data_IF_496074069222
#
_entry.id   IF_496074069222
#
_cell.length_a   1.000
_cell.length_b   1.000
_cell.length_c   1.000
_cell.angle_alpha   90.00
_cell.angle_beta   90.00
_cell.angle_gamma   90.00
#
_symmetry.space_group_name_H-M   'P 1'
#
loop_
_entity.id
_entity.type
_entity.pdbx_description
1 polymer ?
#
# COMPACT_ATOMS: atom_id res chain seq x y z
N UNK A 1 6.19 18.45 12.78
CA UNK A 1 6.64 17.66 11.49
C UNK A 1 7.33 18.46 10.54
N UNK A 2 8.72 18.30 10.38
CA UNK A 2 9.64 18.89 9.43
C UNK A 2 9.94 18.53 7.91
N UNK A 3 8.71 19.03 7.36
CA UNK A 3 8.61 18.69 5.63
C UNK A 3 9.53 18.77 5.37
N UNK A 4 10.57 19.68 4.74
CA UNK A 4 12.16 19.40 4.56
C UNK A 4 12.29 17.71 4.70
N UNK A 5 12.42 17.73 5.57
CA UNK A 5 12.87 16.24 5.87
C UNK A 5 12.25 15.00 5.10
N UNK A 6 10.78 15.42 4.84
CA UNK A 6 9.84 14.20 3.95
C UNK A 6 10.02 14.44 2.85
N UNK A 7 10.14 16.06 2.56
CA UNK A 7 10.45 15.67 1.12
C UNK A 7 11.66 15.65 0.14
N UNK A 8 12.57 15.79 1.27
CA UNK A 8 13.98 15.11 0.85
C UNK A 8 13.92 13.67 0.97
N UNK A 9 13.41 12.94 1.76
CA UNK A 9 13.52 11.56 1.67
C UNK A 9 12.38 10.94 0.27
N UNK A 10 11.13 11.21 0.30
CA UNK A 10 10.59 11.34 -1.05
C UNK A 10 11.36 11.62 -2.72
N UNK A 11 11.90 13.20 -2.56
CA UNK A 11 12.99 12.61 -3.55
C UNK A 11 14.41 12.01 -3.65
N UNK A 12 14.32 11.19 -2.57
CA UNK A 12 15.65 9.96 -2.62
C UNK A 12 14.34 8.48 -3.01
N UNK A 13 13.47 8.47 -2.84
CA UNK A 13 12.84 7.33 -3.17
C UNK A 13 12.78 7.90 -5.26
N UNK A 14 12.37 8.66 -5.35
CA UNK A 14 12.07 9.29 -7.16
C UNK A 14 13.39 8.61 -7.57
N UNK A 15 14.29 9.69 -7.17
CA UNK A 15 15.73 9.25 -7.54
C UNK A 15 16.11 8.14 -7.58
N UNK A 16 15.93 6.88 -6.39
CA UNK A 16 16.51 5.66 -6.60
C UNK A 16 15.24 5.14 -7.85
N UNK A 17 14.22 5.10 -7.88
CA UNK A 17 13.13 4.50 -9.17
C UNK A 17 14.02 5.43 -10.08
N UNK A 18 13.86 6.24 -10.59
CA UNK A 18 14.88 7.36 -12.08
C UNK A 18 16.05 6.77 -12.23
N UNK A 19 16.93 6.70 -11.20
CA UNK A 19 17.88 5.34 -11.90
C UNK A 19 17.64 3.82 -12.13
N UNK A 20 17.07 3.39 -11.36
CA UNK A 20 17.07 2.18 -11.66
C UNK A 20 15.69 1.94 -12.84
N UNK A 21 14.63 3.02 -13.22
CA UNK A 21 14.56 2.95 -14.78
C UNK A 21 15.57 3.05 -15.38
N UNK A 22 16.07 4.33 -15.24
CA UNK A 22 17.33 4.45 -16.74
C UNK A 22 18.52 3.27 -16.17
N UNK A 23 18.70 2.70 -15.39
CA UNK A 23 19.33 1.39 -15.53
C UNK A 23 18.77 0.29 -15.95
N UNK A 24 17.20 0.15 -16.45
CA UNK A 24 16.79 -0.61 -17.33
C UNK A 24 16.94 -0.19 -18.54
N UNK A 25 16.60 0.79 -18.88
CA UNK A 25 16.19 1.41 -19.54
C UNK A 25 17.91 1.30 -20.99
N UNK A 26 19.26 1.55 -19.98
CA UNK A 26 20.69 1.54 -20.29
C UNK A 26 20.63 0.22 -21.09
N UNK A 27 20.25 -0.74 -20.09
CA UNK A 27 20.09 -2.06 -20.56
C UNK A 27 18.99 -2.20 -22.05
N UNK A 28 18.14 -1.69 -22.03
CA UNK A 28 17.34 -1.30 -23.63
C UNK A 28 17.52 -1.10 -24.50
N UNK A 29 18.88 -0.46 -24.42
CA UNK A 29 19.25 0.76 -25.26
C UNK A 29 20.70 -0.06 -26.02
N UNK A 30 21.08 -1.42 -25.31
CA UNK A 30 22.06 -2.10 -26.40
C UNK A 30 21.58 -2.88 -27.52
N UNK A 31 22.17 -2.33 -28.80
CA UNK A 31 21.70 -2.67 -29.85
C UNK A 31 21.82 -4.55 -30.04
N UNK A 32 22.51 -4.92 -29.01
CA UNK A 32 22.97 -6.40 -29.27
C UNK A 32 22.73 -7.17 -28.14
N UNK A 33 21.54 -7.53 -27.66
CA UNK A 33 21.39 -8.20 -26.37
C UNK A 33 22.10 -9.44 -26.44
N UNK A 34 22.59 -10.05 -27.41
CA UNK A 34 23.65 -10.98 -27.24
C UNK A 34 24.69 -10.90 -26.08
N UNK A 35 25.58 -9.68 -26.71
CA UNK A 35 26.57 -9.46 -26.30
C UNK A 35 26.67 -9.01 -25.09
N UNK A 36 25.47 -8.16 -24.42
CA UNK A 36 25.03 -7.89 -23.12
C UNK A 36 25.17 -9.18 -22.22
N UNK A 37 24.76 -10.44 -22.90
CA UNK A 37 24.41 -11.29 -21.93
C UNK A 37 25.89 -12.31 -21.26
N UNK A 38 26.13 -11.81 -22.27
CA UNK A 38 27.60 -13.04 -22.54
C UNK A 38 28.68 -11.82 -21.53
N UNK A 39 28.51 -10.73 -21.44
CA UNK A 39 29.72 -9.94 -20.56
C UNK A 39 29.30 -10.22 -19.28
N UNK A 40 27.41 -10.60 -18.68
CA UNK A 40 27.21 -10.55 -17.62
C UNK A 40 27.90 -11.64 -17.11
N UNK A 41 26.99 -12.89 -18.27
CA UNK A 41 27.76 -14.12 -17.43
C UNK A 41 29.18 -14.49 -17.63
N UNK A 42 30.12 -13.70 -18.38
CA UNK A 42 31.68 -13.74 -18.49
C UNK A 42 31.79 -13.10 -16.94
N UNK A 43 31.53 -11.85 -16.58
CA UNK A 43 32.24 -10.98 -15.22
C UNK A 43 30.94 -11.76 -13.74
N UNK A 44 30.14 -12.90 -13.97
CA UNK A 44 29.74 -13.81 -13.07
C UNK A 44 31.03 -14.91 -12.94
N UNK A 45 31.49 -15.66 -14.14
CA UNK A 45 31.98 -16.00 -13.71
C UNK A 45 33.82 -15.66 -13.37
N UNK A 46 34.05 -15.03 -14.18
CA UNK A 46 35.35 -13.93 -13.56
C UNK A 46 35.20 -13.67 -11.72
N UNK A 47 33.87 -13.53 -11.08
CA UNK A 47 33.87 -13.37 -9.58
C UNK A 47 33.91 -14.80 -9.23
N UNK A 48 33.53 -16.02 -9.89
CA UNK A 48 33.72 -17.16 -9.34
C UNK A 48 34.98 -17.62 -8.91
N UNK A 49 35.88 -17.50 -9.95
CA UNK A 49 37.06 -17.60 -10.38
C UNK A 49 38.24 -16.84 -9.22
N UNK A 50 37.46 -15.41 -9.21
CA UNK A 50 38.30 -14.69 -8.17
C UNK A 50 38.29 -15.09 -6.46
N UNK A 51 37.08 -15.55 -6.23
CA UNK A 51 36.68 -16.23 -4.76
C UNK A 51 37.31 -17.64 -4.53
N UNK A 52 37.13 -18.40 -5.68
CA UNK A 52 38.22 -19.72 -5.69
C UNK A 52 39.66 -19.52 -5.03
N UNK A 53 40.13 -18.70 -5.96
CA UNK A 53 41.09 -17.96 -5.84
C UNK A 53 42.26 -17.49 -4.67
N UNK A 54 41.01 -16.74 -3.57
CA UNK A 54 41.01 -15.74 -2.66
C UNK A 54 41.12 -17.40 -1.53
N UNK A 55 39.98 -18.09 -2.21
CA UNK A 55 39.81 -19.28 -1.04
C UNK A 55 40.90 -19.92 -0.64
N UNK A 56 41.41 -20.86 -1.75
CA UNK A 56 43.02 -21.64 -1.89
C UNK A 56 44.15 -20.57 -1.06
N UNK A 57 44.22 -19.47 -1.82
CA UNK A 57 45.58 -18.69 -1.52
C UNK A 57 45.53 -17.77 -0.53
N UNK A 58 44.49 -17.75 0.28
CA UNK A 58 44.18 -16.70 1.63
C UNK A 58 45.60 -15.79 2.05
N UNK A 59 46.20 -14.86 0.99
CA UNK A 59 47.26 -14.09 0.89
C UNK A 59 46.43 -12.94 1.31
N UNK A 60 46.68 -11.96 2.13
CA UNK A 60 46.37 -9.99 2.13
C UNK A 60 46.35 -9.57 1.10
N UNK A 61 47.20 -9.61 0.02
CA UNK A 61 47.51 -9.34 -1.34
C UNK A 61 46.26 -9.98 -2.19
N UNK A 62 46.00 -10.96 -2.37
CA UNK A 62 44.52 -11.61 -3.01
C UNK A 62 43.69 -11.33 -2.73
N UNK A 63 43.35 -10.90 -1.29
CA UNK A 63 42.45 -10.00 -0.62
C UNK A 63 41.84 -8.62 -1.05
N UNK A 64 42.94 -8.21 -1.14
CA UNK A 64 42.49 -6.56 -1.66
C UNK A 64 42.23 -6.33 -3.58
N UNK A 65 43.17 -7.54 -4.28
CA UNK A 65 42.80 -7.72 -5.29
C UNK A 65 41.40 -7.83 -5.81
N UNK A 66 40.95 -9.11 -5.00
CA UNK A 66 39.74 -9.73 -4.90
C UNK A 66 38.80 -8.70 -4.69
N UNK A 67 38.87 -7.91 -3.61
CA UNK A 67 38.24 -6.31 -3.30
C UNK A 67 37.92 -5.88 -4.37
N UNK A 68 38.62 -5.26 -4.86
CA UNK A 68 38.52 -4.24 -6.31
C UNK A 68 37.48 -5.20 -7.34
N UNK A 69 37.76 -6.06 -7.47
CA UNK A 69 37.26 -6.90 -8.73
C UNK A 69 35.50 -7.04 -8.42
N UNK A 70 35.60 -7.26 -7.48
CA UNK A 70 34.17 -7.38 -6.85
C UNK A 70 33.63 -6.22 -6.62
N UNK A 71 34.06 -5.51 -6.13
CA UNK A 71 33.09 -4.06 -5.92
C UNK A 71 31.76 -3.58 -6.86
N UNK A 72 31.69 -3.63 -8.37
CA UNK A 72 30.47 -3.79 -9.04
C UNK A 72 29.43 -4.86 -8.43
N UNK A 73 30.15 -6.17 -8.18
CA UNK A 73 29.35 -7.01 -7.71
C UNK A 73 28.66 -6.39 -6.18
N UNK A 74 29.66 -6.02 -5.54
CA UNK A 74 29.12 -5.95 -4.11
C UNK A 74 27.44 -4.64 -4.31
N UNK A 75 27.94 -3.80 -5.18
CA UNK A 75 27.11 -2.28 -5.40
C UNK A 75 26.07 -3.29 -5.86
N UNK A 76 26.16 -3.98 -6.65
CA UNK A 76 24.41 -4.99 -7.22
C UNK A 76 23.72 -5.83 -6.32
N UNK A 77 24.60 -6.36 -5.07
CA UNK A 77 24.13 -6.86 -4.03
C UNK A 77 23.44 -5.74 -3.06
N UNK A 78 24.53 -4.71 -2.74
CA UNK A 78 23.25 -3.96 -2.22
C UNK A 78 22.56 -3.05 -2.52
N UNK A 79 22.47 -2.72 -3.92
CA UNK A 79 21.33 -2.35 -4.07
C UNK A 79 20.12 -3.52 -4.12
N UNK A 80 20.09 -4.64 -4.48
CA UNK A 80 19.06 -6.17 -4.38
C UNK A 80 18.49 -6.01 -3.12
N UNK A 81 19.63 -5.95 -1.80
CA UNK A 81 19.50 -6.12 -0.33
C UNK A 81 18.18 -5.07 0.06
N UNK A 82 18.44 -3.63 -0.92
CA UNK A 82 17.31 -2.44 -0.65
C UNK A 82 15.96 -2.36 -1.46
N UNK A 83 16.17 -3.10 -2.17
CA UNK A 83 15.57 -3.61 -3.44
C UNK A 83 14.33 -4.81 -2.84
N UNK A 84 14.87 -5.29 -2.46
CA UNK A 84 13.39 -6.57 -2.03
C UNK A 84 12.30 -5.90 -0.95
N UNK A 85 13.03 -5.70 0.35
CA UNK A 85 12.00 -4.91 1.54
C UNK A 85 11.41 -4.01 0.49
N UNK A 86 11.61 -2.94 -0.15
CA UNK A 86 10.84 -2.12 -1.45
C UNK A 86 9.96 -2.54 -1.42
N UNK A 87 9.77 -3.50 -2.50
CA UNK A 87 8.81 -4.27 -3.47
C UNK A 87 8.27 -4.99 -2.65
N UNK A 88 8.69 -5.77 -1.88
CA UNK A 88 7.79 -6.72 -0.83
C UNK A 88 6.72 -5.64 -0.13
N UNK A 89 7.47 -4.18 0.32
CA UNK A 89 5.75 -3.64 0.93
C UNK A 89 5.25 -2.64 0.39
N UNK A 90 5.86 -2.68 -0.49
CA UNK A 90 4.66 -2.16 -2.22
C UNK A 90 3.72 -3.55 -2.46
N UNK A 91 4.10 -4.58 -2.72
CA UNK A 91 3.12 -5.60 -3.24
C UNK A 91 2.04 -5.65 -2.05
N UNK A 92 2.46 -5.39 -0.59
CA UNK A 92 1.42 -5.58 0.51
C UNK A 92 0.41 -4.80 0.40
N UNK A 93 1.39 -2.82 0.33
CA UNK A 93 0.09 -1.97 -0.71
C UNK A 93 -0.91 -2.44 -1.69
N UNK A 94 -0.25 -2.63 -2.51
CA UNK A 94 -1.20 -3.51 -3.79
C UNK A 94 -2.26 -4.21 -3.61
N UNK A 95 -2.07 -5.18 -2.74
CA UNK A 95 -2.85 -6.06 -2.37
C UNK A 95 -3.88 -5.43 -1.26
N UNK A 96 -3.32 -4.87 -0.41
CA UNK A 96 -4.32 -4.16 0.45
C UNK A 96 -5.37 -2.89 -0.27
N UNK A 97 -4.96 -2.42 -1.35
CA UNK A 97 -6.10 -1.89 -2.14
C UNK A 97 -6.73 -2.49 -3.16
N UNK A 98 -6.13 -3.61 -3.62
CA UNK A 98 -6.91 -4.50 -4.43
C UNK A 98 -8.52 -5.20 -3.30
N UNK A 99 -7.71 -5.34 -2.18
CA UNK A 99 -9.09 -5.85 -1.11
C UNK A 99 -10.02 -5.14 -1.04
N UNK A 100 -9.13 -4.11 -0.39
CA UNK A 100 -10.39 -2.55 -0.47
C UNK A 100 -11.41 -2.18 -1.85
N UNK A 101 -11.19 -2.83 -2.68
CA UNK A 101 -11.63 -2.03 -3.81
C UNK A 101 -12.87 -3.60 -4.25
N UNK A 102 -12.15 -4.89 -3.87
CA UNK A 102 -13.17 -6.47 -4.09
C UNK A 102 -13.97 -6.11 -2.88
N UNK A 103 -13.55 -6.18 -1.74
CA UNK A 103 -14.65 -6.19 -1.14
C UNK A 103 -16.07 -5.35 -1.29
N UNK A 104 -16.12 -4.13 -1.59
CA UNK A 104 -17.22 -3.56 -2.07
C UNK A 104 -17.91 -3.69 -3.32
N UNK A 105 -17.10 -4.26 -4.28
CA UNK A 105 -17.44 -4.90 -5.47
C UNK A 105 -17.92 -5.84 -4.72
N UNK A 106 -18.55 -7.08 -4.49
CA UNK A 106 -18.65 -8.03 -4.23
C UNK A 106 -19.65 -7.67 -3.34
N UNK A 107 -19.82 -6.91 -2.49
CA UNK A 107 -21.06 -6.48 -2.06
C UNK A 107 -22.28 -5.84 -2.31
N UNK A 108 -21.42 -5.08 -3.43
CA UNK A 108 -22.86 -4.18 -4.70
C UNK A 108 -23.24 -5.22 -5.36
N UNK A 109 -22.19 -6.30 -6.52
CA UNK A 109 -23.06 -7.07 -7.03
C UNK A 109 -24.05 -8.45 -6.32
N UNK A 110 -23.58 -8.67 -5.07
CA UNK A 110 -24.91 -8.89 -4.63
C UNK A 110 -26.08 -8.77 -4.31
N UNK A 111 -25.92 -7.66 -3.87
CA UNK A 111 -27.56 -6.41 -4.02
C UNK A 111 -27.67 -6.64 -5.08
N UNK A 112 -26.95 -5.76 -6.48
CA UNK A 112 -27.34 -6.06 -7.33
C UNK A 112 -28.77 -7.51 -7.93
N UNK A 113 -27.88 -8.28 -7.71
CA UNK A 113 -28.39 -9.78 -7.91
C UNK A 113 -29.63 -10.23 -7.47
N UNK A 114 -29.32 -9.44 -5.64
CA UNK A 114 -30.69 -9.51 -5.47
C UNK A 114 -32.50 -8.62 -5.82
N UNK A 115 -31.75 -7.62 -6.54
CA UNK A 115 -32.82 -6.46 -7.00
C UNK A 115 -32.62 -5.06 -6.34
N UNK A 116 -31.57 -5.12 -4.98
CA UNK A 116 -32.10 -4.24 -4.28
C UNK A 116 -31.45 -2.74 -4.93
N UNK A 117 -30.85 -2.74 -6.20
CA UNK A 117 -30.28 -1.80 -6.62
C UNK A 117 -30.56 -1.64 -8.15
N UNK A 118 -31.42 -1.82 -8.50
CA UNK A 118 -32.27 -2.11 -10.00
C UNK A 118 -32.85 -0.78 -10.14
N UNK A 119 -33.13 0.04 -8.91
CA UNK A 119 -33.64 1.29 -9.33
C UNK A 119 -32.56 2.79 -9.27
N UNK A 120 -31.44 2.00 -8.93
CA UNK A 120 -30.33 3.27 -9.08
C UNK A 120 -29.43 3.77 -10.13
N UNK A 121 -29.77 4.82 -10.83
CA UNK A 121 -28.94 4.93 -11.52
C UNK A 121 -27.49 4.45 -11.66
N UNK A 122 -26.54 4.16 -12.86
CA UNK A 122 -25.24 3.54 -12.76
C UNK A 122 -24.23 4.55 -11.99
N UNK A 123 -24.34 5.86 -12.18
CA UNK A 123 -23.64 7.16 -11.40
C UNK A 123 -24.08 6.90 -10.21
N UNK A 124 -24.66 6.52 -9.48
CA UNK A 124 -25.33 6.25 -8.20
C UNK A 124 -24.60 5.27 -7.64
N UNK A 125 -24.54 4.15 -8.29
CA UNK A 125 -23.96 3.12 -8.03
C UNK A 125 -22.29 3.09 -8.18
N UNK A 126 -22.05 4.04 -8.84
CA UNK A 126 -20.22 4.19 -8.56
C UNK A 126 -19.50 5.15 -7.62
N UNK A 127 -20.70 5.85 -7.33
CA UNK A 127 -20.51 7.02 -5.84
C UNK A 127 -20.46 5.68 -4.71
N UNK A 128 -21.51 4.89 -4.74
CA UNK A 128 -21.43 3.78 -3.48
C UNK A 128 -20.25 3.42 -3.74
N UNK A 129 -19.68 2.75 -4.53
CA UNK A 129 -18.58 2.01 -5.13
C UNK A 129 -17.37 2.55 -4.68
N UNK A 130 -17.48 3.65 -4.89
CA UNK A 130 -15.84 4.74 -4.57
C UNK A 130 -16.32 4.90 -2.40
N UNK A 131 -17.45 5.40 -2.45
CA UNK A 131 -17.72 5.74 -0.85
C UNK A 131 -17.62 4.72 0.38
N UNK A 132 -17.79 3.60 -0.51
CA UNK A 132 -17.45 2.26 0.32
C UNK A 132 -16.32 1.53 0.03
N UNK A 133 -15.56 1.81 -0.72
CA UNK A 133 -14.08 1.22 -0.95
C UNK A 133 -13.50 2.25 0.12
N UNK A 134 -13.71 3.49 0.97
CA UNK A 134 -12.80 4.24 1.32
C UNK A 134 -13.36 4.34 2.64
N UNK A 135 -14.60 4.03 3.19
CA UNK A 135 -14.51 4.13 4.60
C UNK A 135 -14.27 2.18 5.06
N UNK A 136 -14.60 1.53 4.11
CA UNK A 136 -13.96 -0.26 3.75
C UNK A 136 -12.19 0.26 4.72
N UNK A 137 -11.47 0.75 3.89
CA UNK A 137 -10.07 0.93 4.05
C UNK A 137 -9.83 1.76 5.20
N UNK A 138 -10.82 2.15 5.93
CA UNK A 138 -10.63 3.15 7.28
C UNK A 138 -11.28 2.51 8.21
N UNK A 139 -12.24 1.82 8.12
CA UNK A 139 -13.21 0.95 8.98
C UNK A 139 -12.11 -0.43 9.85
N UNK A 140 -12.01 -1.28 8.25
CA UNK A 140 -11.53 -2.55 8.41
C UNK A 140 -10.50 -2.58 8.31
N UNK A 141 -9.04 -1.37 8.25
CA UNK A 141 -7.67 -1.44 7.77
C UNK A 141 -7.18 -2.91 8.92
N UNK A 142 -7.12 -3.15 9.57
CA UNK A 142 -7.02 -4.15 10.66
C UNK A 142 -7.01 -5.51 10.04
N UNK A 143 -8.22 -6.21 9.62
CA UNK A 143 -8.74 -7.04 9.26
C UNK A 143 -8.31 -7.30 7.64
N UNK A 144 -8.28 -6.16 6.76
CA UNK A 144 -7.53 -6.08 5.32
C UNK A 144 -6.27 -6.55 5.47
N UNK A 145 -5.79 -5.56 6.45
CA UNK A 145 -3.92 -6.08 6.50
C UNK A 145 -3.68 -7.60 6.91
N UNK A 146 -4.71 -7.94 8.48
CA UNK A 146 -4.53 -9.43 8.61
C UNK A 146 -4.29 -10.21 6.96
N UNK A 147 -5.41 -10.01 6.31
CA UNK A 147 -5.59 -10.82 4.94
C UNK A 147 -4.64 -10.12 4.05
N UNK A 148 -4.32 -9.06 3.74
CA UNK A 148 -2.81 -8.69 3.11
C UNK A 148 -1.85 -10.04 3.76
N UNK A 149 -1.55 -10.20 5.16
CA UNK A 149 -0.31 -11.16 5.25
C UNK A 149 -0.83 -12.69 5.51
N UNK A 150 -2.08 -12.68 5.18
CA UNK A 150 -2.31 -14.48 4.61
C UNK A 150 -1.92 -14.41 2.83
N UNK A 151 -2.22 -13.87 2.47
CA UNK A 151 -2.33 -13.96 0.66
C UNK A 151 -1.18 -13.52 0.39
N UNK A 152 0.12 -12.76 1.11
CA UNK A 152 1.26 -12.73 0.86
C UNK A 152 2.05 -13.40 0.31
N UNK A 153 2.62 -14.03 -0.46
CA UNK A 153 3.66 -14.40 -1.12
C UNK A 153 5.39 -14.65 -0.33
N UNK A 154 5.41 -13.44 0.62
CA UNK A 154 6.38 -12.68 1.15
C UNK A 154 5.79 -13.84 2.38
N UNK A 155 6.25 -14.67 2.96
CA UNK A 155 5.50 -15.10 4.14
C UNK A 155 6.33 -14.69 5.11
N UNK A 156 5.91 -13.40 5.31
CA UNK A 156 6.87 -12.77 6.46
C UNK A 156 6.88 -12.98 8.02
N UNK A 157 5.79 -14.27 8.31
CA UNK A 157 5.58 -14.73 9.87
C UNK A 157 6.85 -16.17 9.50
N UNK A 158 6.91 -16.27 9.00
CA UNK A 158 7.71 -17.72 8.63
C UNK A 158 8.77 -17.79 8.54
N UNK A 159 9.71 -16.77 7.06
CA UNK A 159 10.38 -17.14 6.71
C UNK A 159 11.61 -16.69 7.86
N UNK A 160 12.95 -17.37 7.96
CA UNK A 160 13.86 -17.13 8.58
C UNK A 160 14.55 -15.89 7.63
N UNK A 161 14.64 -15.83 6.66
CA UNK A 161 15.64 -15.02 5.54
C UNK A 161 14.88 -13.76 5.07
N UNK A 162 13.87 -13.22 5.94
CA UNK A 162 13.24 -12.45 5.74
C UNK A 162 13.01 -11.32 6.84
N UNK A 163 13.36 -11.98 7.90
CA UNK A 163 13.35 -11.62 9.47
C UNK A 163 14.21 -10.60 9.97
N UNK A 164 15.57 -10.71 9.20
CA UNK A 164 16.40 -9.28 8.92
C UNK A 164 15.60 -7.82 8.79
N UNK A 165 14.90 -7.67 7.68
CA UNK A 165 14.48 -6.53 7.06
C UNK A 165 13.04 -6.41 7.48
N UNK A 166 12.58 -6.90 8.96
CA UNK A 166 11.51 -6.17 10.12
C UNK A 166 10.25 -5.69 8.94
N UNK A 167 10.36 -6.82 7.69
CA UNK A 167 9.00 -6.67 6.76
C UNK A 167 7.36 -6.14 7.66
N UNK A 168 7.59 -6.99 8.87
CA UNK A 168 5.81 -6.57 9.50
C UNK A 168 6.01 -5.65 9.62
N UNK A 169 6.88 -4.58 10.47
CA UNK A 169 7.11 -3.20 11.29
C UNK A 169 6.93 -2.70 10.03
N UNK A 170 7.98 -2.67 8.45
CA UNK A 170 7.81 -1.43 7.60
C UNK A 170 6.28 -1.61 6.91
N UNK A 171 5.58 -2.86 6.54
CA UNK A 171 4.58 -3.11 6.37
C UNK A 171 3.50 -2.29 7.27
N UNK A 172 3.32 -2.75 8.42
CA UNK A 172 2.50 -1.65 9.19
C UNK A 172 2.56 -0.49 9.48
N UNK A 173 3.66 -0.27 9.53
CA UNK A 173 3.77 1.30 9.64
C UNK A 173 3.33 1.85 7.70
N UNK A 174 3.31 1.96 7.07
CA UNK A 174 2.64 2.60 5.67
C UNK A 174 1.54 2.19 5.59
N UNK A 175 0.74 0.80 5.97
CA UNK A 175 -0.34 0.71 6.20
C UNK A 175 -1.38 0.82 7.26
N UNK A 176 -0.66 1.60 8.04
CA UNK A 176 -1.07 2.06 9.44
C UNK A 176 -2.51 2.97 9.05
N UNK A 177 -3.76 2.80 9.93
CA UNK A 177 -4.99 3.39 9.09
C UNK A 177 -4.35 4.94 9.34
N UNK A 178 -4.11 5.92 10.02
CA UNK A 178 -3.13 7.51 9.56
C UNK A 178 -2.57 6.89 8.18
N UNK A 179 -2.04 6.36 7.53
CA UNK A 179 -1.03 6.53 6.78
C UNK A 179 -2.14 6.19 5.33
N UNK A 180 -3.59 5.11 5.96
CA UNK A 180 -4.21 5.23 5.05
C UNK A 180 -5.06 5.80 4.44
N UNK A 181 -5.34 6.72 5.71
CA UNK A 181 -6.80 8.24 6.06
C UNK A 181 -6.03 9.07 4.94
N UNK A 182 -4.77 9.31 5.07
CA UNK A 182 -3.63 10.30 4.42
C UNK A 182 -3.26 9.86 3.09
N UNK A 183 -3.11 9.03 2.47
CA UNK A 183 -3.15 8.07 1.32
C UNK A 183 -4.63 8.58 0.50
N UNK A 184 -5.64 8.17 0.94
CA UNK A 184 -7.14 8.57 0.69
C UNK A 184 -7.41 9.69 0.35
N UNK A 185 -6.60 11.21 1.25
CA UNK A 185 -6.72 11.99 1.06
C UNK A 185 -5.99 12.95 0.27
N UNK A 186 -4.71 12.20 0.03
CA UNK A 186 -3.96 12.50 -1.10
C UNK A 186 -4.67 12.39 -2.33
N UNK A 187 -4.93 11.11 -2.99
CA UNK A 187 -5.63 10.52 -3.20
C UNK A 187 -6.52 11.88 -3.97
N UNK A 188 -7.70 11.52 -2.98
CA UNK A 188 -8.72 12.77 -3.17
C UNK A 188 -8.65 14.14 -4.02
N UNK A 189 -7.39 14.89 -3.01
CA UNK A 189 -6.77 15.69 -3.74
C UNK A 189 -6.09 15.95 -5.16
N UNK A 190 -5.84 14.80 -5.39
CA UNK A 190 -5.33 14.44 -6.51
C UNK A 190 -6.46 14.87 -8.04
N UNK A 191 -7.42 13.73 -7.36
CA UNK A 191 -8.59 13.70 -8.69
C UNK A 191 -9.28 14.90 -8.31
N UNK A 192 -9.72 15.99 -7.46
CA UNK A 192 -10.15 17.31 -6.97
C UNK A 192 -9.23 18.13 -8.25
N UNK A 193 -7.89 18.32 -8.09
CA UNK A 193 -7.51 19.20 -9.15
C UNK A 193 -7.50 18.85 -10.24
N UNK A 194 -7.43 17.15 -10.91
CA UNK A 194 -7.65 16.69 -12.57
C UNK A 194 -8.91 17.26 -12.63
N UNK A 195 -9.89 16.75 -12.09
CA UNK A 195 -11.50 17.39 -12.27
C UNK A 195 -11.32 18.44 -12.93
N UNK A 196 -11.09 19.62 -11.24
CA UNK A 196 -10.97 20.73 -11.74
C UNK A 196 -10.14 21.83 -12.93
N UNK A 197 -9.16 21.24 -13.61
CA UNK A 197 -8.37 21.48 -14.56
C UNK A 197 -9.14 21.33 -15.95
N UNK A 198 -9.85 19.82 -15.85
CA UNK A 198 -10.39 19.74 -17.31
C UNK A 198 -11.69 20.60 -16.94
N UNK A 199 -12.35 20.75 -16.28
CA UNK A 199 -13.70 21.76 -16.51
C UNK A 199 -13.54 22.60 -16.50
N UNK A 200 -12.39 23.39 -16.17
CA UNK A 200 -12.09 24.41 -16.60
C UNK A 200 -11.65 24.61 -17.97
N UNK A 201 -11.35 23.78 -18.63
CA UNK A 201 -11.16 23.22 -20.10
C UNK A 201 -12.74 23.07 -20.60
N UNK A 202 -13.33 22.97 -20.12
CA UNK A 202 -15.04 22.47 -20.54
C UNK A 202 -14.90 21.20 -20.87
N UNK A 203 -13.84 20.28 -20.83
CA UNK A 203 -14.28 18.87 -20.43
C UNK A 203 -14.08 18.13 -18.84
N UNK A 204 -14.28 16.68 -19.38
CA UNK A 204 -14.53 15.43 -17.81
C UNK A 204 -13.94 14.97 -17.96
N UNK A 205 -13.10 14.98 -16.81
CA UNK A 205 -12.17 14.04 -16.50
C UNK A 205 -12.38 12.13 -16.87
N UNK A 206 -13.60 11.77 -16.53
CA UNK A 206 -14.10 10.50 -16.58
C UNK A 206 -14.94 11.27 -18.08
N UNK A 207 -15.74 9.99 -18.30
CA UNK A 207 -16.52 9.93 -19.66
C UNK A 207 -17.39 10.61 -19.80
N UNK A 208 -18.40 11.06 -18.61
CA UNK A 208 -19.59 11.98 -18.22
C UNK A 208 -19.06 12.59 -17.02
N UNK A 209 -19.59 14.05 -16.93
CA UNK A 209 -19.42 15.40 -15.84
C UNK A 209 -19.95 14.26 -14.71
N UNK A 210 -21.02 13.62 -15.07
CA UNK A 210 -21.99 12.75 -13.67
C UNK A 210 -20.80 11.92 -12.92
N UNK A 211 -19.78 11.18 -13.55
CA UNK A 211 -19.60 10.64 -12.22
C UNK A 211 -17.75 11.70 -11.76
N UNK A 212 -17.64 13.10 -12.57
CA UNK A 212 -17.09 13.16 -11.82
C UNK A 212 -17.06 14.17 -10.62
N UNK A 213 -18.68 13.98 -10.57
CA UNK A 213 -19.62 15.01 -9.79
C UNK A 213 -19.49 13.68 -8.58
N UNK A 214 -19.74 11.99 -8.58
CA UNK A 214 -19.91 11.44 -8.07
C UNK A 214 -18.76 11.03 -7.24
N UNK A 215 -17.30 11.31 -8.24
CA UNK A 215 -16.30 11.25 -6.82
C UNK A 215 -15.86 12.60 -5.78
N UNK A 216 -16.25 13.62 -6.67
CA UNK A 216 -16.38 14.92 -5.66
C UNK A 216 -17.46 14.82 -4.35
N UNK A 217 -18.65 14.46 -4.79
CA UNK A 217 -19.63 13.62 -3.55
C UNK A 217 -18.68 12.64 -2.65
N UNK A 218 -18.05 11.39 -3.43
CA UNK A 218 -17.67 10.75 -2.08
C UNK A 218 -16.61 11.22 -1.44
N UNK A 219 -16.01 12.22 -2.17
CA UNK A 219 -14.41 12.66 -1.06
C UNK A 219 -15.63 13.51 -0.15
N UNK A 220 -16.40 14.24 -0.21
CA UNK A 220 -17.34 15.26 0.92
C UNK A 220 -18.20 14.00 1.81
N UNK A 221 -18.82 12.83 1.34
CA UNK A 221 -19.02 11.72 2.35
C UNK A 221 -17.50 11.23 3.23
N UNK A 222 -16.33 11.62 2.37
CA UNK A 222 -15.07 11.10 3.27
C UNK A 222 -14.89 11.75 4.14
N UNK A 223 -14.65 13.53 3.87
CA UNK A 223 -14.40 14.21 5.06
C UNK A 223 -15.45 13.96 6.01
N UNK A 224 -16.83 14.02 5.89
CA UNK A 224 -17.70 14.15 6.95
C UNK A 224 -17.96 12.81 7.96
N UNK A 225 -17.75 11.75 7.52
CA UNK A 225 -17.21 10.38 7.89
C UNK A 225 -15.79 10.37 8.73
N UNK A 226 -15.05 10.69 8.33
CA UNK A 226 -13.10 10.81 8.91
C UNK A 226 -13.26 12.08 10.00
N UNK A 227 -14.31 13.11 9.95
CA UNK A 227 -14.77 13.77 11.19
C UNK A 227 -15.51 13.01 12.16
N UNK A 228 -16.94 12.15 11.71
CA UNK A 228 -17.28 11.52 12.77
C UNK A 228 -16.55 10.60 13.52
N UNK A 229 -15.65 10.07 12.80
CA UNK A 229 -15.14 8.88 13.41
C UNK A 229 -13.89 9.70 14.51
N UNK A 230 -13.63 10.89 14.19
CA UNK A 230 -12.58 11.69 14.91
C UNK A 230 -13.25 12.06 16.37
N UNK A 231 -14.33 12.61 15.92
CA UNK A 231 -15.27 13.03 17.10
C UNK A 231 -15.61 12.03 18.13
N UNK A 232 -16.06 10.45 17.54
CA UNK A 232 -16.68 9.60 18.47
C UNK A 232 -15.96 8.93 19.48
N UNK A 233 -13.95 9.32 19.25
CA UNK A 233 -13.03 8.98 19.91
C UNK A 233 -12.84 10.24 20.85
N UNK A 234 -13.26 11.19 21.10
CA UNK A 234 -13.20 12.32 21.98
C UNK A 234 -14.57 12.46 22.69
N UNK A 235 -15.67 11.83 22.60
CA UNK A 235 -17.26 11.66 22.93
C UNK A 235 -17.11 10.90 24.44
N UNK A 236 -17.19 11.60 25.03
CA UNK A 236 -17.34 11.13 27.17
C UNK A 236 -18.72 10.12 26.87
N UNK A 237 -19.77 10.19 25.90
CA UNK A 237 -21.02 9.50 26.07
C UNK A 237 -20.40 8.14 24.63
N UNK A 238 -20.21 6.62 24.96
CA UNK A 238 -19.73 5.33 24.33
C UNK A 238 -20.77 5.12 24.12
N UNK A 239 -21.73 4.90 22.97
CA UNK A 239 -23.35 4.15 22.85
C UNK A 239 -22.86 2.80 23.11
N UNK A 240 -21.66 1.54 23.02
CA UNK A 240 -21.53 0.76 23.27
C UNK A 240 -21.40 1.06 24.95
N UNK A 241 -20.86 1.23 25.18
CA UNK A 241 -21.31 1.61 26.99
C UNK A 241 -22.21 1.98 27.50
N UNK A 242 -23.17 2.57 27.08
CA UNK A 242 -24.43 2.42 27.09
C UNK A 242 -25.86 1.83 26.89
N UNK A 243 -25.41 1.15 25.80
CA UNK A 243 -26.27 -0.09 25.54
C UNK A 243 -25.88 -1.44 26.73
N UNK A 244 -24.73 -1.75 27.31
CA UNK A 244 -24.29 -2.42 28.08
C UNK A 244 -25.17 -1.94 29.34
N UNK A 245 -24.90 -0.32 29.98
CA UNK A 245 -25.74 0.09 30.88
C UNK A 245 -27.37 -0.34 30.59
N UNK A 246 -27.88 -0.08 29.88
CA UNK A 246 -29.23 -0.02 29.47
C UNK A 246 -29.45 -2.26 29.51
N UNK A 247 -28.61 -2.96 29.25
CA UNK A 247 -29.25 -4.25 29.25
C UNK A 247 -28.89 -4.45 30.34
N UNK A 248 -27.45 -4.06 31.48
CA UNK A 248 -27.79 -4.29 32.86
C UNK A 248 -29.13 -3.77 33.59
N UNK A 249 -29.65 -2.65 33.78
CA UNK A 249 -30.55 -1.78 33.81
C UNK A 249 -31.94 -3.08 33.78
N UNK A 250 -31.92 -3.27 32.70
CA UNK A 250 -33.08 -4.21 32.38
C UNK A 250 -32.89 -5.52 32.78
N UNK A 251 -31.84 -5.75 33.01
CA UNK A 251 -32.06 -7.52 33.54
C UNK A 251 -31.92 -7.02 35.47
N UNK A 252 -31.24 -6.09 35.68
CA UNK A 252 -31.59 -5.86 37.35
C UNK A 252 -32.93 -5.88 37.57
N UNK A 253 -33.99 -5.41 36.43
CA UNK A 253 -35.41 -4.73 36.67
C UNK A 253 -36.18 -6.12 36.57
N UNK A 254 -35.81 -6.98 35.71
CA UNK A 254 -36.22 -8.65 35.63
C UNK A 254 -36.14 -9.17 36.81
N UNK A 255 -34.59 -9.11 37.49
CA UNK A 255 -34.92 -10.13 38.66
C UNK A 255 -35.15 -9.43 39.42
N UNK A 256 -35.50 -7.91 39.92
CA UNK A 256 -36.71 -7.48 40.57
C UNK A 256 -37.96 -7.70 40.35
N UNK A 257 -38.48 -8.21 39.47
CA UNK A 257 -39.66 -8.45 39.40
C UNK A 257 -39.95 -10.13 39.75
N UNK A 258 -39.40 -10.84 39.15
CA UNK A 258 -39.08 -12.60 39.77
C UNK A 258 -38.80 -12.43 41.09
N UNK A 259 -38.88 -11.77 41.76
CA UNK A 259 -38.82 -11.89 43.17
C UNK A 259 -40.00 -11.78 44.27
N UNK A 260 -41.14 -11.24 43.32
CA UNK A 260 -42.49 -11.01 43.68
C UNK A 260 -43.29 -12.02 43.02
#
# INVERSE_FOLDING_TARGET
MNYIKEIKAVSIFIGIFLVFGAFIYLISLGDNEKYFYYTIIGYILICLIVVIIQQIFKNKIVDKIAGIILIPAGILFAIVTVIIPFMTVFVHLLYYLMISVILPLIIIQSLNHFGYLSFLTETTVFFFQITITVFISVLFNHQIKQLVYLISPARIRTSKKLKPYELDKLTDYLISEKNIRFLIYVLYFVSLLAINITDFQGSSLTEKTEFDKAILQSFIAFIAFDRVLTLLNDLEFKPSTFLIKIGQSISNKLKDLDKK
#
